data_IF_615419988472
#
_entry.id   IF_615419988472
#
_cell.length_a   1.000
_cell.length_b   1.000
_cell.length_c   1.000
_cell.angle_alpha   90.00
_cell.angle_beta   90.00
_cell.angle_gamma   90.00
#
_symmetry.space_group_name_H-M   'P 1'
#
loop_
_entity.id
_entity.type
_entity.pdbx_description
1 polymer ?
#
# COMPACT_ATOMS: atom_id res chain seq x y z
N UNK A 1 5.36 34.00 17.36
CA UNK A 1 6.07 33.99 16.32
C UNK A 1 5.21 33.53 14.77
N UNK A 2 3.91 33.26 14.84
CA UNK A 2 3.25 33.48 14.04
C UNK A 2 2.79 34.25 13.31
N UNK A 3 2.25 35.30 13.98
CA UNK A 3 2.26 36.83 12.88
C UNK A 3 3.11 37.40 12.74
N UNK A 4 4.55 37.38 12.91
CA UNK A 4 5.82 37.54 12.12
C UNK A 4 6.01 36.79 11.11
N UNK A 5 5.83 35.57 10.90
CA UNK A 5 5.46 34.44 9.53
C UNK A 5 4.68 35.28 8.48
N UNK A 6 3.43 35.53 8.96
CA UNK A 6 2.46 36.10 8.45
C UNK A 6 2.61 37.26 7.62
N UNK A 7 3.00 38.24 8.52
CA UNK A 7 3.59 39.51 8.01
C UNK A 7 4.30 39.24 6.98
N UNK A 8 5.32 38.33 6.92
CA UNK A 8 6.83 38.35 6.30
C UNK A 8 6.04 37.71 4.75
N UNK A 9 5.55 36.79 4.70
CA UNK A 9 4.86 36.15 3.57
C UNK A 9 3.91 37.01 2.55
N UNK A 10 2.95 37.92 3.71
CA UNK A 10 2.09 39.21 3.12
C UNK A 10 3.11 40.33 2.64
N UNK A 11 4.07 40.41 2.42
CA UNK A 11 5.05 41.08 1.32
C UNK A 11 5.64 40.88 -0.05
N UNK A 12 5.33 40.01 0.07
CA UNK A 12 5.69 38.50 -0.87
C UNK A 12 4.55 38.05 -2.06
N UNK A 13 3.12 38.42 -1.39
CA UNK A 13 2.57 37.64 -2.09
C UNK A 13 1.30 39.27 -2.68
N UNK A 14 0.59 38.97 -3.68
CA UNK A 14 -0.47 40.74 -3.86
C UNK A 14 -1.34 40.75 -3.14
N UNK A 15 -1.07 42.42 -3.22
CA UNK A 15 -2.23 42.95 -1.92
C UNK A 15 -3.65 42.58 -1.61
N UNK A 16 -4.22 41.84 -2.94
CA UNK A 16 -5.82 41.36 -2.87
C UNK A 16 -5.32 40.24 -2.23
N UNK A 17 -4.59 39.16 -2.09
CA UNK A 17 -4.33 38.07 -1.77
C UNK A 17 -4.33 37.77 0.30
N UNK A 18 -4.95 37.06 0.40
CA UNK A 18 -5.38 36.39 1.99
C UNK A 18 -4.27 35.10 1.69
N UNK A 19 -4.07 34.64 2.95
CA UNK A 19 -3.19 33.48 3.52
C UNK A 19 -4.05 32.36 3.69
N UNK A 20 -4.56 31.75 3.11
CA UNK A 20 -5.54 30.57 3.27
C UNK A 20 -5.55 29.53 4.66
N UNK A 21 -6.98 29.52 4.71
CA UNK A 21 -7.17 28.66 6.50
C UNK A 21 -7.21 27.14 5.81
N UNK A 22 -6.65 26.22 6.69
CA UNK A 22 -6.39 24.86 6.36
C UNK A 22 -7.98 24.72 7.38
N UNK A 23 -8.71 23.76 6.33
CA UNK A 23 -10.44 23.41 6.66
C UNK A 23 -10.25 22.64 7.75
N UNK A 24 -9.72 22.11 8.86
CA UNK A 24 -9.93 21.69 9.78
C UNK A 24 -10.56 22.17 11.18
N UNK A 25 -11.35 21.86 12.21
CA UNK A 25 -12.02 22.76 13.19
C UNK A 25 -11.09 23.85 13.72
N UNK A 26 -9.44 23.69 14.05
CA UNK A 26 -8.73 24.79 14.55
C UNK A 26 -8.54 26.17 13.44
N UNK A 27 -8.81 25.60 12.48
CA UNK A 27 -8.62 26.63 11.34
C UNK A 27 -7.37 27.48 11.05
N UNK A 28 -6.40 26.67 11.30
CA UNK A 28 -5.04 27.43 11.30
C UNK A 28 -4.87 27.80 9.76
N UNK A 29 -3.73 29.15 10.05
CA UNK A 29 -3.03 29.37 8.50
C UNK A 29 -2.50 28.51 7.92
N UNK A 30 -2.65 28.08 6.56
CA UNK A 30 -1.66 27.62 5.88
C UNK A 30 -0.20 27.80 5.27
N UNK A 31 0.38 28.17 6.22
CA UNK A 31 2.25 28.69 6.40
C UNK A 31 2.73 28.06 7.16
N UNK A 32 3.89 27.71 6.89
CA UNK A 32 5.14 27.14 8.04
C UNK A 32 6.38 27.59 7.42
N UNK A 33 7.33 27.17 8.42
CA UNK A 33 8.77 27.18 7.94
C UNK A 33 9.58 25.90 8.19
N UNK A 34 10.30 25.39 7.00
CA UNK A 34 10.86 23.76 7.19
C UNK A 34 12.14 23.99 6.11
N UNK A 35 12.70 22.99 6.26
CA UNK A 35 14.20 22.88 5.43
C UNK A 35 13.13 22.02 4.33
N UNK A 36 13.01 22.32 2.93
CA UNK A 36 12.44 21.89 1.93
C UNK A 36 13.59 21.36 1.05
N UNK A 37 14.69 22.27 1.22
CA UNK A 37 15.99 21.34 0.03
C UNK A 37 17.08 20.55 0.74
N UNK A 38 16.99 20.91 2.53
CA UNK A 38 17.94 20.39 3.04
C UNK A 38 18.89 20.54 3.53
N UNK A 39 19.72 22.04 3.25
CA UNK A 39 20.59 22.55 3.43
C UNK A 39 20.45 22.80 5.15
N UNK A 40 19.76 22.79 5.77
CA UNK A 40 19.94 23.23 7.20
C UNK A 40 19.20 24.34 7.51
N UNK A 41 18.73 25.57 6.43
CA UNK A 41 18.01 26.71 6.43
C UNK A 41 16.68 25.95 6.24
N UNK A 42 15.40 27.39 7.09
CA UNK A 42 14.59 27.29 7.07
C UNK A 42 13.63 27.83 5.73
N UNK A 43 13.21 27.69 5.07
CA UNK A 43 12.39 28.30 3.79
C UNK A 43 10.74 28.35 4.45
N UNK A 44 10.53 29.95 4.11
CA UNK A 44 9.13 29.99 4.03
C UNK A 44 8.17 29.33 3.23
N UNK A 45 7.56 28.76 3.55
CA UNK A 45 5.94 28.05 2.33
C UNK A 45 4.95 29.06 3.16
N UNK A 46 3.83 29.13 1.98
CA UNK A 46 2.41 30.02 1.96
C UNK A 46 1.04 29.47 1.08
N UNK A 47 0.43 29.11 1.55
CA UNK A 47 -0.85 29.61 0.50
C UNK A 47 -1.69 30.29 0.78
N UNK A 48 -2.20 31.18 -0.47
CA UNK A 48 -2.82 32.22 -0.49
C UNK A 48 -3.75 32.29 -1.43
N UNK A 49 -5.18 32.98 -1.56
CA UNK A 49 -6.13 33.20 -2.24
C UNK A 49 -5.68 34.56 -3.13
N UNK A 50 -6.15 34.01 -4.27
CA UNK A 50 -6.17 35.24 -5.24
C UNK A 50 -6.99 35.26 -6.31
N UNK A 51 -8.08 36.06 -6.29
CA UNK A 51 -8.96 35.93 -7.33
C UNK A 51 -10.00 34.14 -7.41
N UNK A 52 -10.40 33.80 -6.10
CA UNK A 52 -10.98 32.56 -5.98
C UNK A 52 -9.89 31.11 -6.22
N UNK A 53 -8.58 31.56 -7.02
CA UNK A 53 -7.78 30.41 -6.91
C UNK A 53 -6.65 30.52 -5.61
N UNK A 54 -6.71 29.14 -5.40
CA UNK A 54 -5.40 28.71 -4.12
C UNK A 54 -4.36 28.94 -5.28
N UNK A 55 -3.02 29.73 -4.80
CA UNK A 55 -1.11 29.64 -5.01
C UNK A 55 -0.49 29.25 -3.61
N UNK A 56 0.72 28.59 -3.92
CA UNK A 56 1.60 28.60 -2.80
C UNK A 56 2.83 29.18 -3.46
N UNK A 57 3.72 30.10 -2.30
CA UNK A 57 4.56 30.12 -2.85
C UNK A 57 5.60 29.76 -1.58
N UNK A 58 7.11 29.75 -1.76
CA UNK A 58 7.87 29.62 -1.32
C UNK A 58 8.96 30.37 -1.52
N UNK A 59 9.36 31.34 -0.17
CA UNK A 59 10.18 32.24 -0.06
C UNK A 59 11.69 31.92 0.54
N UNK A 60 13.15 31.69 -0.01
CA UNK A 60 14.04 31.49 0.02
C UNK A 60 14.79 32.64 0.82
N UNK A 61 15.61 32.75 2.29
CA UNK A 61 16.59 33.48 2.82
C UNK A 61 17.69 33.48 2.02
N UNK A 62 18.00 35.03 2.00
CA UNK A 62 19.26 35.23 0.55
C UNK A 62 20.05 36.64 2.00
N UNK A 63 21.02 36.17 2.90
CA UNK A 63 21.36 37.34 3.78
C UNK A 63 20.43 37.83 5.18
N UNK A 64 20.21 39.25 4.48
CA UNK A 64 18.69 39.68 5.14
C UNK A 64 17.65 40.03 5.03
N UNK A 65 17.47 38.81 3.47
CA UNK A 65 16.11 39.63 2.92
C UNK A 65 15.55 38.17 2.43
N UNK A 66 14.34 38.26 1.73
CA UNK A 66 13.85 37.02 1.28
C UNK A 66 13.46 36.97 0.04
N UNK A 67 13.63 35.77 -0.56
CA UNK A 67 13.76 35.98 -2.33
C UNK A 67 12.83 34.75 -2.71
N UNK A 68 11.72 35.14 -3.46
CA UNK A 68 10.87 33.56 -4.23
C UNK A 68 11.78 33.07 -5.09
N UNK A 69 11.53 31.65 -4.05
CA UNK A 69 11.73 30.59 -4.94
C UNK A 69 10.69 29.86 -5.84
N UNK A 70 9.93 29.89 -5.72
CA UNK A 70 8.75 29.12 -6.35
C UNK A 70 7.52 29.87 -6.13
N UNK A 71 6.40 30.32 -7.46
CA UNK A 71 4.97 30.29 -7.05
C UNK A 71 4.37 29.46 -8.10
N UNK A 72 3.24 28.92 -7.49
CA UNK A 72 2.50 27.83 -7.93
C UNK A 72 1.12 27.43 -7.68
N UNK A 73 0.54 27.38 -8.49
CA UNK A 73 -1.17 27.07 -8.67
C UNK A 73 -1.41 26.01 -8.15
N UNK A 74 -2.12 25.88 -6.87
CA UNK A 74 -3.16 24.97 -6.37
C UNK A 74 -3.87 23.97 -7.04
N UNK A 75 -3.85 22.60 -6.96
CA UNK A 75 -5.18 21.50 -7.47
C UNK A 75 -6.53 21.89 -7.14
N UNK A 76 -6.73 22.50 -6.32
CA UNK A 76 -8.44 22.29 -5.51
C UNK A 76 -8.82 24.12 -4.94
N UNK A 77 -9.85 24.00 -4.58
CA UNK A 77 -10.79 25.26 -4.30
C UNK A 77 -10.75 25.43 -2.12
N UNK A 78 -10.15 24.54 -2.27
CA UNK A 78 -9.43 24.76 -0.16
C UNK A 78 -7.99 23.33 -0.13
N UNK A 79 -7.42 23.94 1.17
CA UNK A 79 -6.80 22.98 1.85
C UNK A 79 -7.22 22.01 2.97
N UNK A 80 -7.50 20.78 2.93
CA UNK A 80 -7.90 20.41 4.20
C UNK A 80 -6.51 19.56 5.37
N UNK A 81 -4.98 19.87 4.59
CA UNK A 81 -4.05 19.34 5.11
C UNK A 81 -3.16 20.21 4.33
N UNK A 82 -1.87 20.99 5.30
CA UNK A 82 -0.86 21.54 4.98
C UNK A 82 0.06 21.80 5.95
N UNK A 83 1.28 20.78 5.47
CA UNK A 83 2.53 20.64 6.56
C UNK A 83 3.40 20.16 5.70
N UNK A 84 4.75 19.94 5.96
CA UNK A 84 5.86 19.57 5.83
C UNK A 84 6.16 18.14 6.16
N UNK A 85 7.43 17.17 5.59
CA UNK A 85 7.91 16.70 6.56
C UNK A 85 8.72 14.96 5.41
N UNK A 86 9.68 14.60 5.82
CA UNK A 86 10.49 13.89 5.17
C UNK A 86 9.93 12.79 4.73
N UNK A 87 8.98 12.38 3.93
CA UNK A 87 8.28 11.77 3.03
C UNK A 87 8.89 10.69 2.08
N UNK A 88 9.26 11.70 1.11
CA UNK A 88 10.81 11.15 0.16
C UNK A 88 11.88 10.85 0.13
N UNK A 89 12.45 11.49 1.23
CA UNK A 89 13.61 10.93 1.61
C UNK A 89 14.26 11.23 3.22
N UNK A 90 14.44 10.76 3.72
CA UNK A 90 15.32 11.12 4.63
C UNK A 90 15.99 12.49 5.33
N UNK A 91 16.49 13.38 4.22
CA UNK A 91 17.46 14.69 3.96
C UNK A 91 16.44 15.86 4.05
N UNK A 92 14.92 15.80 3.36
CA UNK A 92 14.42 16.89 2.79
C UNK A 92 13.08 17.12 3.45
N UNK A 93 12.59 17.79 3.63
CA UNK A 93 10.99 18.39 4.27
C UNK A 93 10.24 18.60 3.28
N UNK A 94 9.65 18.04 2.23
CA UNK A 94 9.00 18.42 1.07
C UNK A 94 7.22 18.93 1.59
N UNK A 95 6.65 19.60 0.94
CA UNK A 95 5.43 20.39 1.23
C UNK A 95 4.19 19.14 1.12
N UNK A 96 3.86 18.88 2.17
CA UNK A 96 2.62 18.08 1.73
C UNK A 96 1.47 18.74 1.66
N UNK A 97 -0.14 18.66 0.74
CA UNK A 97 -0.77 19.06 0.82
C UNK A 97 -2.26 18.16 0.38
N UNK A 98 -3.64 18.33 1.17
CA UNK A 98 -4.02 18.14 0.84
C UNK A 98 -5.56 19.18 0.37
N UNK A 99 -5.29 18.86 -0.87
CA UNK A 99 -6.14 19.96 -1.58
C UNK A 99 -7.73 19.45 -1.49
N UNK A 100 -8.58 20.49 -1.21
CA UNK A 100 -10.61 19.97 -1.25
C UNK A 100 -10.52 20.33 -2.62
N UNK A 101 -10.90 18.92 -3.23
CA UNK A 101 -11.42 19.13 -4.46
C UNK A 101 -13.03 18.67 -4.92
N UNK A 102 -13.81 18.12 -3.25
CA UNK A 102 -15.26 17.95 -3.17
C UNK A 102 -15.46 18.15 -1.60
N UNK A 103 -17.11 17.97 -1.26
CA UNK A 103 -17.14 18.37 0.23
C UNK A 103 -16.44 17.44 1.10
N UNK A 104 -16.47 16.39 0.42
CA UNK A 104 -15.51 15.11 1.28
C UNK A 104 -14.53 14.42 0.83
N UNK A 105 -13.79 14.98 -0.38
CA UNK A 105 -12.43 14.73 -1.19
C UNK A 105 -11.70 15.56 -1.13
N UNK A 106 -10.37 14.97 -0.87
CA UNK A 106 -9.33 15.85 -1.02
C UNK A 106 -8.36 15.26 -2.12
N UNK A 107 -7.22 15.59 -2.35
CA UNK A 107 -6.63 15.09 -3.57
C UNK A 107 -4.78 15.49 -2.99
N UNK A 108 -4.20 14.64 -3.15
CA UNK A 108 -3.07 14.59 -2.46
C UNK A 108 -2.01 15.30 -3.32
N UNK A 109 -0.83 16.05 -2.35
CA UNK A 109 -0.05 16.34 -3.74
C UNK A 109 1.63 17.02 -2.45
N UNK A 110 2.92 16.17 -3.12
CA UNK A 110 3.79 16.10 -2.33
C UNK A 110 4.71 17.04 -3.20
N UNK A 111 5.02 18.25 -3.13
CA UNK A 111 5.76 19.01 -3.54
C UNK A 111 7.24 19.34 -2.73
N UNK A 112 8.31 18.41 -3.44
CA UNK A 112 9.65 18.32 -3.53
C UNK A 112 10.89 19.00 -3.99
N UNK A 113 11.18 19.70 -3.63
CA UNK A 113 12.51 20.38 -3.92
C UNK A 113 13.68 19.54 -5.24
N UNK A 114 13.53 19.74 -6.12
CA UNK A 114 13.94 18.88 -7.33
C UNK A 114 15.31 19.65 -8.11
N UNK A 115 15.75 19.06 -8.76
CA UNK A 115 16.98 19.68 -9.71
C UNK A 115 16.72 20.43 -10.85
N UNK A 116 15.14 20.40 -10.65
CA UNK A 116 14.19 21.16 -12.16
C UNK A 116 13.39 22.29 -11.04
N UNK A 117 13.65 22.07 -9.66
CA UNK A 117 12.53 22.89 -8.59
C UNK A 117 12.13 22.07 -8.19
N UNK A 118 10.78 23.28 -7.17
CA UNK A 118 9.89 22.59 -6.76
C UNK A 118 8.46 21.83 -7.62
N UNK A 119 8.14 21.03 -7.20
CA UNK A 119 7.46 20.03 -8.50
C UNK A 119 6.50 18.76 -7.37
N UNK A 120 5.32 18.72 -7.98
CA UNK A 120 4.53 17.44 -7.09
C UNK A 120 5.07 16.44 -7.57
N UNK A 121 5.93 15.93 -6.71
CA UNK A 121 6.18 13.90 -7.44
C UNK A 121 4.79 13.47 -7.44
N UNK A 122 3.50 13.48 -6.71
CA UNK A 122 2.56 12.71 -6.90
C UNK A 122 2.16 12.60 -8.58
N UNK A 123 2.16 11.39 -8.96
CA UNK A 123 2.09 11.28 -10.00
C UNK A 123 0.79 10.88 -10.61
N UNK A 124 -0.18 10.08 -10.13
CA UNK A 124 -1.52 10.12 -9.50
C UNK A 124 -2.57 10.70 -8.74
N UNK A 125 -3.76 10.84 -9.05
CA UNK A 125 -4.58 11.62 -8.19
C UNK A 125 -5.00 10.59 -6.77
N UNK A 126 -4.32 11.28 -5.60
CA UNK A 126 -4.87 10.22 -4.54
C UNK A 126 -5.86 10.64 -3.64
N UNK A 127 -7.14 10.61 -3.69
CA UNK A 127 -7.85 10.81 -3.45
C UNK A 127 -8.38 10.43 -1.99
N UNK A 128 -8.94 11.18 -1.11
CA UNK A 128 -8.88 10.94 0.36
C UNK A 128 -10.40 11.67 0.68
N UNK A 129 -10.13 11.56 2.51
CA UNK A 129 -11.46 12.60 2.58
C UNK A 129 -10.53 12.56 4.44
N UNK A 130 -9.70 12.23 4.91
CA UNK A 130 -9.08 12.46 5.91
C UNK A 130 -7.63 12.11 5.60
N UNK A 131 -6.45 12.76 5.98
CA UNK A 131 -4.73 12.47 6.00
C UNK A 131 -4.56 12.45 6.96
N UNK A 132 -2.99 11.43 7.20
CA UNK A 132 -2.47 12.06 8.47
C UNK A 132 -1.13 11.54 7.75
N UNK A 133 -0.11 12.74 8.13
CA UNK A 133 1.50 11.98 8.13
C UNK A 133 2.17 11.89 9.15
N UNK A 134 2.81 10.20 9.27
CA UNK A 134 3.62 9.76 10.57
C UNK A 134 4.17 8.93 10.37
N UNK A 135 5.23 9.34 11.50
CA UNK A 135 6.30 8.50 11.31
C UNK A 135 6.47 6.90 12.26
N UNK A 136 6.23 6.12 11.93
CA UNK A 136 5.70 4.49 11.73
C UNK A 136 7.06 3.97 12.39
N UNK A 137 8.11 4.16 11.97
CA UNK A 137 9.22 3.53 11.90
C UNK A 137 10.50 3.95 13.14
N UNK A 138 11.82 4.29 12.45
CA UNK A 138 12.50 4.98 13.72
C UNK A 138 12.96 6.13 13.67
N UNK A 139 12.16 7.18 14.87
CA UNK A 139 12.75 8.20 14.33
C UNK A 139 13.79 8.28 13.90
N UNK A 140 13.94 9.77 12.88
CA UNK A 140 14.94 10.26 12.02
C UNK A 140 14.46 9.49 10.82
N UNK A 141 13.51 8.40 10.77
CA UNK A 141 13.13 7.62 9.60
C UNK A 141 12.53 8.59 8.12
N UNK A 142 11.80 8.00 7.32
CA UNK A 142 10.57 8.72 6.05
C UNK A 142 9.49 8.58 6.97
N UNK A 143 8.34 9.40 6.64
CA UNK A 143 7.50 9.25 7.34
C UNK A 143 6.30 8.87 6.42
N UNK A 144 5.66 7.85 6.91
CA UNK A 144 4.50 7.39 6.06
C UNK A 144 3.73 8.27 6.27
N UNK A 145 2.12 8.12 4.97
CA UNK A 145 0.97 8.95 4.19
C UNK A 145 -0.13 8.20 4.50
N UNK A 146 -1.20 8.49 5.59
CA UNK A 146 -2.31 7.68 5.78
C UNK A 146 -3.29 8.11 4.93
N UNK A 147 -4.06 7.56 4.22
CA UNK A 147 -5.43 8.33 3.46
C UNK A 147 -6.55 7.22 4.31
N UNK A 148 -7.44 7.80 4.82
CA UNK A 148 -9.01 7.70 5.09
C UNK A 148 -9.81 8.16 4.11
N UNK A 149 -10.19 7.21 3.03
CA UNK A 149 -11.27 7.34 2.19
C UNK A 149 -12.44 7.01 2.51
N UNK A 150 -13.52 7.96 2.66
CA UNK A 150 -14.99 7.92 2.37
C UNK A 150 -15.39 6.34 2.21
N UNK A 151 -16.27 6.12 2.88
CA UNK A 151 -17.19 4.46 2.15
C UNK A 151 -18.44 5.18 2.56
N UNK A 152 -18.81 4.88 4.05
CA UNK A 152 -20.20 5.45 3.92
C UNK A 152 -20.02 5.64 5.56
N UNK A 153 -21.63 7.10 5.79
CA UNK A 153 -21.32 6.70 7.24
C UNK A 153 -20.58 7.73 7.52
N UNK A 154 -19.65 6.90 9.15
CA UNK A 154 -18.90 7.52 9.25
C UNK A 154 -17.62 6.32 9.39
N UNK A 155 -17.84 5.18 8.25
CA UNK A 155 -16.87 4.46 8.16
C UNK A 155 -15.80 4.97 6.57
N UNK A 156 -14.82 4.44 6.96
CA UNK A 156 -13.57 4.60 5.75
C UNK A 156 -12.42 3.46 5.59
N UNK A 157 -12.54 3.68 4.55
CA UNK A 157 -11.06 2.45 3.89
C UNK A 157 -9.78 3.06 4.10
N UNK A 158 -9.53 2.63 4.86
CA UNK A 158 -7.99 2.84 5.33
C UNK A 158 -6.55 1.78 4.86
N UNK A 159 -5.73 3.37 3.83
CA UNK A 159 -4.44 2.67 3.74
C UNK A 159 -2.91 3.41 3.99
N UNK A 160 -1.83 2.72 4.54
CA UNK A 160 -0.81 3.26 4.41
C UNK A 160 0.27 3.63 3.94
N UNK A 161 0.70 4.60 3.48
CA UNK A 161 1.41 4.35 2.03
C UNK A 161 2.92 4.75 2.75
N UNK A 162 4.38 4.21 1.89
CA UNK A 162 5.33 4.95 1.99
C UNK A 162 5.79 5.14 0.72
N UNK A 163 6.56 6.37 0.69
CA UNK A 163 7.60 6.78 -0.63
C UNK A 163 8.91 5.64 -1.20
N UNK A 164 8.54 5.26 -2.47
CA UNK A 164 9.96 3.85 -2.67
C UNK A 164 9.78 4.25 -4.31
N UNK A 165 11.25 4.15 -4.37
CA UNK A 165 11.39 4.06 -5.98
C UNK A 165 10.27 5.53 -7.20
N UNK A 166 10.59 7.12 -6.39
CA UNK A 166 9.35 8.20 -6.69
C UNK A 166 8.26 7.45 -7.26
N UNK A 167 7.86 7.07 -6.35
CA UNK A 167 6.11 6.83 -6.20
C UNK A 167 5.84 6.61 -4.71
N UNK A 168 4.29 6.57 -4.26
CA UNK A 168 4.07 5.47 -2.85
C UNK A 168 3.55 4.19 -3.17
N UNK A 169 3.79 3.21 -1.88
CA UNK A 169 3.31 1.76 -2.11
C UNK A 169 3.05 1.70 -1.12
N UNK A 170 2.07 0.84 -0.67
CA UNK A 170 1.02 0.33 0.37
C UNK A 170 2.44 -0.30 1.77
N UNK A 171 2.49 0.47 2.53
CA UNK A 171 3.42 -0.19 3.69
C UNK A 171 2.66 -0.53 4.93
N UNK A 172 2.31 -2.35 4.23
CA UNK A 172 1.64 -2.94 5.20
C UNK A 172 2.53 -3.72 6.19
N UNK A 173 3.87 -3.52 6.33
CA UNK A 173 4.59 -4.19 7.59
C UNK A 173 4.31 -2.97 8.74
N UNK A 174 3.93 -1.70 8.43
CA UNK A 174 3.71 -0.68 9.58
C UNK A 174 2.23 -1.13 10.24
N UNK A 175 1.04 -1.86 9.49
CA UNK A 175 0.10 -1.64 9.78
C UNK A 175 -0.15 -2.20 11.44
N UNK A 176 0.48 -3.20 12.19
CA UNK A 176 0.12 -3.31 13.21
C UNK A 176 0.36 -2.21 14.07
N UNK A 177 0.99 -1.52 14.05
CA UNK A 177 1.59 -0.52 14.23
C UNK A 177 0.32 0.74 14.16
N UNK A 178 0.19 1.13 12.80
CA UNK A 178 -0.81 2.19 12.55
C UNK A 178 -2.47 1.80 13.01
N UNK A 179 -2.34 0.47 12.57
CA UNK A 179 -4.38 -0.07 12.87
C UNK A 179 -4.64 0.39 14.02
N UNK A 180 -4.00 0.02 15.02
CA UNK A 180 -4.33 0.35 16.49
C UNK A 180 -5.13 1.37 16.82
N UNK A 181 -5.21 2.29 16.72
CA UNK A 181 -5.21 4.00 16.13
C UNK A 181 -7.07 3.56 15.57
N UNK A 182 -7.07 2.91 14.61
CA UNK A 182 -8.15 2.20 13.73
C UNK A 182 -9.06 1.80 14.12
N UNK A 183 -8.50 0.48 14.82
CA UNK A 183 -9.56 -0.01 16.47
C UNK A 183 -10.05 0.76 16.98
N UNK A 184 -9.39 1.16 17.52
CA UNK A 184 -9.19 2.46 18.65
C UNK A 184 -10.87 3.13 18.41
N UNK A 185 -11.11 3.59 16.83
CA UNK A 185 -11.60 4.70 16.47
C UNK A 185 -13.35 3.72 16.11
N UNK A 186 -13.38 2.66 15.68
CA UNK A 186 -14.26 1.82 15.36
C UNK A 186 -14.91 1.16 16.84
N UNK A 187 -14.28 1.40 17.42
CA UNK A 187 -14.23 0.31 18.67
C UNK A 187 -15.17 1.92 19.97
N UNK A 188 -14.95 2.69 19.26
CA UNK A 188 -15.62 4.13 20.00
C UNK A 188 -16.91 4.16 19.17
N UNK A 189 -16.94 3.82 18.31
CA UNK A 189 -18.17 4.08 17.14
C UNK A 189 -19.39 3.49 17.29
N UNK A 190 -18.77 2.29 17.78
CA UNK A 190 -19.74 0.86 18.11
C UNK A 190 -20.41 1.08 19.61
N UNK A 191 -19.61 1.45 20.65
CA UNK A 191 -19.95 1.87 21.41
C UNK A 191 -21.48 3.28 21.46
N UNK A 192 -22.06 3.74 20.23
CA UNK A 192 -22.83 4.51 20.10
C UNK A 192 -24.04 4.14 19.14
N UNK A 193 -23.55 3.55 18.11
CA UNK A 193 -24.37 2.67 16.96
C UNK A 193 -23.52 1.60 16.29
N UNK A 194 -24.82 0.63 16.64
CA UNK A 194 -24.69 -0.97 16.67
C UNK A 194 -24.93 -1.09 14.74
N UNK A 195 -23.59 -1.14 14.13
CA UNK A 195 -23.71 -1.39 12.86
C UNK A 195 -23.07 -2.28 11.84
N UNK A 196 -23.60 -3.23 11.35
CA UNK A 196 -22.56 -4.02 10.40
C UNK A 196 -21.78 -3.55 9.28
N UNK A 197 -21.59 -2.22 8.96
CA UNK A 197 -20.16 -1.29 8.64
C UNK A 197 -19.49 -1.68 9.54
N UNK A 198 -19.57 -0.63 10.74
CA UNK A 198 -18.50 -0.68 11.87
C UNK A 198 -18.20 -1.75 12.07
N UNK A 199 -18.48 -2.71 12.51
CA UNK A 199 -18.42 -4.34 12.70
C UNK A 199 -17.34 -4.62 11.62
N UNK A 200 -17.95 -4.62 10.17
CA UNK A 200 -16.77 -4.86 9.17
C UNK A 200 -15.71 -4.17 9.21
N UNK A 201 -15.53 -2.91 9.31
CA UNK A 201 -14.45 -2.32 9.45
C UNK A 201 -13.70 -2.31 10.61
N UNK A 202 -14.25 -2.91 11.39
CA UNK A 202 -13.96 -2.90 13.11
C UNK A 202 -13.05 -4.53 12.63
N UNK A 203 -13.60 -5.34 12.17
CA UNK A 203 -12.97 -6.54 11.64
C UNK A 203 -11.59 -6.45 11.07
N UNK A 204 -11.89 -5.99 9.74
CA UNK A 204 -10.61 -5.38 8.93
C UNK A 204 -9.62 -4.50 9.46
N UNK A 205 -9.68 -3.95 10.04
CA UNK A 205 -8.58 -3.32 11.46
C UNK A 205 -8.17 -4.17 12.20
N UNK A 206 -8.73 -5.06 12.75
CA UNK A 206 -7.92 -6.39 13.80
C UNK A 206 -7.65 -7.16 13.08
N UNK A 207 -7.79 -7.51 11.64
CA UNK A 207 -6.94 -8.50 11.02
C UNK A 207 -5.67 -8.21 10.55
N UNK A 208 -5.90 -6.56 10.32
CA UNK A 208 -4.67 -6.06 9.85
C UNK A 208 -3.67 -5.62 11.51
N UNK A 209 -3.71 -5.74 12.46
CA UNK A 209 -3.10 -5.67 13.60
C UNK A 209 -2.56 -7.24 14.24
N UNK A 210 -3.13 -7.89 13.34
CA UNK A 210 -2.82 -9.59 13.46
C UNK A 210 -4.10 -10.21 14.57
N UNK A 211 -4.65 -9.29 15.06
CA UNK A 211 -5.95 -10.28 16.35
C UNK A 211 -7.01 -10.73 15.29
N UNK A 212 -6.81 -11.77 15.52
CA UNK A 212 -7.61 -13.38 14.10
C UNK A 212 -8.88 -13.50 15.05
N UNK A 213 -8.68 -13.83 16.20
CA UNK A 213 -9.85 -13.95 16.77
C UNK A 213 -10.87 -12.31 16.98
N UNK A 214 -10.23 -11.86 17.25
CA UNK A 214 -11.14 -10.42 17.33
C UNK A 214 -11.32 -10.29 15.80
N UNK A 215 -10.82 -9.94 14.81
CA UNK A 215 -11.36 -9.98 13.36
C UNK A 215 -12.75 -10.97 13.42
N UNK A 216 -12.05 -12.19 13.67
CA UNK A 216 -13.63 -13.21 13.48
C UNK A 216 -14.81 -13.03 14.03
N UNK A 217 -15.07 -12.53 15.61
CA UNK A 217 -15.50 -11.92 16.45
C UNK A 217 -16.50 -11.19 15.75
N UNK A 218 -15.23 -9.74 15.30
CA UNK A 218 -15.98 -8.61 14.72
C UNK A 218 -17.13 -9.13 13.62
N UNK A 219 -16.36 -9.96 12.57
CA UNK A 219 -17.08 -10.23 11.54
C UNK A 219 -18.10 -11.06 11.44
N UNK A 220 -18.40 -11.84 12.38
CA UNK A 220 -19.48 -12.55 12.58
C UNK A 220 -20.62 -11.66 13.53
N UNK A 221 -20.20 -10.37 13.94
CA UNK A 221 -21.41 -9.58 14.64
C UNK A 221 -21.49 -9.31 12.92
N UNK A 222 -20.71 -8.56 12.51
CA UNK A 222 -21.72 -7.81 10.57
C UNK A 222 -22.64 -8.72 9.98
N UNK A 223 -21.96 -10.43 10.54
CA UNK A 223 -23.03 -11.03 9.11
C UNK A 223 -24.15 -11.35 9.73
N UNK A 224 -24.40 -11.06 11.05
CA UNK A 224 -25.54 -11.18 12.06
C UNK A 224 -26.72 -10.36 11.84
N UNK A 225 -26.36 -8.94 11.06
CA UNK A 225 -27.60 -8.18 10.63
C UNK A 225 -28.54 -9.03 9.34
N UNK A 226 -29.91 -8.44 9.39
CA UNK A 226 -30.39 -8.98 8.36
C UNK A 226 -30.13 -8.54 6.92
N UNK A 227 -29.06 -7.58 6.57
CA UNK A 227 -28.51 -6.97 5.86
C UNK A 227 -27.21 -6.30 5.92
N UNK A 228 -26.13 -7.80 5.58
CA UNK A 228 -24.97 -7.36 6.20
C UNK A 228 -24.16 -6.65 5.43
N UNK A 229 -23.22 -5.64 5.41
CA UNK A 229 -22.25 -5.04 5.01
C UNK A 229 -20.79 -5.86 4.86
N UNK A 230 -19.81 -5.73 3.93
CA UNK A 230 -19.94 -5.38 2.37
C UNK A 230 -21.21 -6.29 1.71
N UNK A 231 -21.11 -7.47 1.67
CA UNK A 231 -21.84 -8.27 1.06
C UNK A 231 -21.88 -9.52 2.18
N UNK A 232 -22.83 -10.64 2.26
CA UNK A 232 -23.07 -11.75 3.20
C UNK A 232 -21.99 -12.42 2.45
N UNK A 233 -21.63 -12.71 0.71
CA UNK A 233 -20.44 -13.92 0.07
C UNK A 233 -19.46 -13.17 0.67
N UNK A 234 -19.17 -11.60 0.32
CA UNK A 234 -17.83 -10.98 0.84
C UNK A 234 -17.57 -11.27 2.38
N UNK A 235 -18.23 -11.20 3.17
CA UNK A 235 -18.22 -11.49 4.68
C UNK A 235 -17.68 -12.91 5.22
N UNK A 236 -18.61 -13.63 4.04
CA UNK A 236 -18.71 -15.33 4.29
C UNK A 236 -16.75 -15.45 3.88
N UNK A 237 -16.60 -15.02 3.13
CA UNK A 237 -15.31 -14.97 2.29
C UNK A 237 -13.96 -14.56 3.61
N UNK A 238 -14.45 -13.40 3.93
CA UNK A 238 -13.86 -12.52 5.33
C UNK A 238 -13.55 -13.72 6.39
N UNK A 239 -14.84 -14.26 6.45
CA UNK A 239 -14.85 -15.50 7.66
C UNK A 239 -13.97 -16.69 7.60
N UNK A 240 -14.12 -17.27 6.07
CA UNK A 240 -13.88 -18.61 5.50
C UNK A 240 -12.59 -18.41 5.49
N UNK A 241 -11.62 -17.16 4.60
CA UNK A 241 -10.11 -16.59 4.78
C UNK A 241 -9.90 -16.21 6.08
N UNK A 242 -10.45 -17.53 7.35
CA UNK A 242 -8.72 -18.26 7.74
C UNK A 242 -7.97 -17.94 6.82
N UNK A 243 -7.16 -17.53 6.88
CA UNK A 243 -5.99 -17.96 5.99
C UNK A 243 -5.46 -19.26 6.80
N UNK A 244 -6.06 -20.41 6.13
CA UNK A 244 -6.01 -21.55 6.59
C UNK A 244 -5.78 -22.77 5.48
N UNK A 245 -4.78 -22.51 5.10
CA UNK A 245 -4.16 -23.88 5.38
C UNK A 245 -4.10 -24.59 6.22
N UNK A 246 -4.54 -25.90 6.10
CA UNK A 246 -4.22 -27.00 6.73
C UNK A 246 -2.78 -27.54 6.60
N UNK A 247 -2.38 -27.37 7.76
CA UNK A 247 -0.82 -27.24 7.31
C UNK A 247 -0.68 -29.26 7.19
N UNK A 248 -0.34 -29.31 5.82
CA UNK A 248 0.48 -30.25 5.43
C UNK A 248 1.49 -30.90 6.41
N UNK A 249 1.24 -31.80 7.45
CA UNK A 249 2.27 -32.54 8.08
C UNK A 249 2.91 -33.39 7.33
N UNK A 250 3.94 -33.24 7.29
CA UNK A 250 4.94 -34.26 7.08
C UNK A 250 4.85 -34.97 5.87
N UNK A 251 4.29 -34.20 4.57
CA UNK A 251 4.59 -35.03 3.36
C UNK A 251 6.38 -35.28 2.69
N UNK A 252 5.85 -36.48 2.37
CA UNK A 252 7.43 -37.21 2.07
C UNK A 252 8.58 -36.61 2.47
N UNK A 253 8.18 -36.48 4.07
CA UNK A 253 9.16 -36.36 5.12
C UNK A 253 9.92 -34.97 5.20
N UNK A 254 8.83 -33.80 4.77
CA UNK A 254 9.14 -32.22 4.92
C UNK A 254 8.40 -32.03 5.86
N UNK A 255 9.47 -31.05 7.07
CA UNK A 255 8.18 -30.87 7.84
C UNK A 255 8.07 -29.14 7.60
N UNK A 256 7.33 -29.16 7.36
CA UNK A 256 6.21 -27.79 7.20
C UNK A 256 5.75 -27.23 8.34
N UNK A 257 5.78 -27.21 9.73
CA UNK A 257 5.63 -26.88 10.96
C UNK A 257 5.38 -25.60 11.29
N UNK A 258 6.21 -24.68 10.90
CA UNK A 258 7.11 -23.59 10.88
C UNK A 258 6.30 -22.80 9.87
N UNK A 259 5.61 -23.19 8.59
CA UNK A 259 5.11 -21.99 7.65
C UNK A 259 4.10 -21.07 8.80
N UNK A 260 3.98 -20.30 8.20
CA UNK A 260 2.91 -19.02 8.16
C UNK A 260 1.98 -18.91 6.66
N UNK A 261 0.76 -18.54 7.28
CA UNK A 261 0.12 -18.34 5.76
C UNK A 261 -0.28 -16.75 5.35
N UNK A 262 -0.01 -16.90 4.18
CA UNK A 262 0.11 -15.53 3.37
C UNK A 262 -1.09 -15.94 2.50
N UNK A 263 -2.15 -14.48 2.44
CA UNK A 263 -3.60 -14.93 1.94
C UNK A 263 -3.85 -14.20 0.19
N UNK A 264 -4.10 -14.55 -0.02
CA UNK A 264 -5.22 -13.91 -1.24
C UNK A 264 -5.23 -12.75 -1.34
N UNK A 265 -4.93 -11.41 -1.91
CA UNK A 265 -5.59 -10.36 -2.24
C UNK A 265 -6.48 -10.16 -2.72
N UNK A 266 -7.82 -9.82 -2.18
CA UNK A 266 -9.00 -9.72 -2.52
C UNK A 266 -9.22 -8.19 -3.52
N UNK A 267 -8.66 -6.99 -3.10
CA UNK A 267 -9.04 -5.76 -3.86
C UNK A 267 -8.71 -5.86 -5.41
N UNK A 268 -9.24 -5.29 -6.07
CA UNK A 268 -9.08 -4.87 -7.66
C UNK A 268 -7.88 -3.91 -7.78
N UNK A 269 -6.96 -4.56 -9.15
CA UNK A 269 -5.61 -4.09 -8.99
C UNK A 269 -5.40 -4.22 -10.52
N UNK A 270 -5.94 -2.88 -11.55
CA UNK A 270 -6.09 -2.48 -12.54
C UNK A 270 -5.20 -3.09 -13.57
N UNK A 271 -4.08 -2.67 -12.46
CA UNK A 271 -2.63 -2.25 -13.63
C UNK A 271 -2.02 -4.41 -13.59
N UNK A 272 -2.24 -4.73 -12.04
CA UNK A 272 -1.46 -5.90 -12.27
C UNK A 272 -2.29 -6.63 -12.94
N UNK A 273 -3.48 -6.55 -13.45
CA UNK A 273 -4.70 -7.11 -14.36
C UNK A 273 -4.18 -7.11 -15.58
N UNK A 274 -3.66 -5.78 -15.99
CA UNK A 274 -3.21 -5.40 -17.63
C UNK A 274 -1.91 -6.18 -17.68
N UNK A 275 -1.00 -5.58 -16.75
CA UNK A 275 0.58 -6.57 -16.91
C UNK A 275 0.31 -8.23 -17.15
N UNK A 276 -0.54 -8.89 -16.25
CA UNK A 276 -1.02 -9.90 -16.58
C UNK A 276 -1.50 -10.93 -17.62
N UNK A 277 -2.57 -9.67 -18.41
CA UNK A 277 -2.98 -9.58 -19.89
C UNK A 277 -1.83 -9.87 -20.60
N UNK A 278 -1.30 -8.91 -21.02
CA UNK A 278 0.20 -8.84 -21.60
C UNK A 278 0.62 -9.65 -21.04
N UNK A 279 1.22 -9.76 -20.30
CA UNK A 279 2.20 -11.19 -19.98
C UNK A 279 1.95 -12.51 -20.78
N UNK A 280 0.56 -12.97 -20.88
CA UNK A 280 0.19 -14.24 -20.76
C UNK A 280 -0.66 -14.33 -22.50
N UNK A 281 -0.87 -13.03 -23.26
CA UNK A 281 -1.84 -12.77 -24.35
C UNK A 281 -3.52 -13.12 -24.33
N UNK A 282 -3.05 -12.83 -23.07
CA UNK A 282 -5.15 -13.26 -23.26
C UNK A 282 -5.78 -11.49 -22.71
N UNK A 283 -7.15 -12.17 -22.71
CA UNK A 283 -8.08 -11.06 -22.18
C UNK A 283 -8.85 -11.61 -20.27
N UNK A 284 -8.88 -11.08 -19.56
CA UNK A 284 -9.44 -11.64 -18.18
C UNK A 284 -11.12 -11.48 -18.47
N UNK A 285 -11.55 -10.19 -19.06
CA UNK A 285 -13.42 -10.23 -19.27
C UNK A 285 -13.73 -11.39 -20.82
N UNK A 286 -12.62 -11.70 -21.10
CA UNK A 286 -13.48 -12.55 -22.56
C UNK A 286 -12.90 -13.77 -22.32
N UNK A 287 -12.07 -14.55 -21.06
CA UNK A 287 -11.85 -15.77 -20.82
C UNK A 287 -12.74 -16.28 -19.04
N UNK A 288 -12.66 -17.57 -19.39
CA UNK A 288 -13.02 -17.94 -18.22
C UNK A 288 -12.03 -18.25 -16.53
N UNK A 289 -11.37 -16.98 -16.36
CA UNK A 289 -10.30 -17.18 -15.76
C UNK A 289 -10.38 -16.44 -14.26
N UNK A 290 -9.86 -17.44 -13.45
CA UNK A 290 -9.70 -16.98 -12.18
C UNK A 290 -8.38 -15.94 -11.84
N UNK A 291 -8.05 -14.90 -11.50
CA UNK A 291 -6.96 -14.42 -11.34
C UNK A 291 -6.97 -14.60 -9.67
N UNK A 292 -5.63 -14.92 -8.92
CA UNK A 292 -5.64 -15.04 -7.64
C UNK A 292 -4.19 -14.45 -7.60
N UNK A 293 -3.66 -13.64 -6.94
CA UNK A 293 -2.69 -13.12 -6.68
C UNK A 293 -2.50 -12.62 -5.07
N UNK A 294 -0.88 -12.98 -4.56
CA UNK A 294 -0.37 -12.56 -3.31
C UNK A 294 1.12 -11.52 -3.02
N UNK A 295 0.89 -10.79 -2.14
CA UNK A 295 1.78 -9.68 -2.26
C UNK A 295 3.19 -10.47 -1.18
N UNK A 296 3.75 -10.60 -1.58
CA UNK A 296 5.16 -11.47 -0.87
C UNK A 296 6.64 -10.62 -1.29
N UNK A 297 7.02 -9.75 -0.58
CA UNK A 297 8.23 -9.16 -0.27
C UNK A 297 9.62 -10.58 -0.76
N UNK A 298 9.83 -10.90 -1.76
CA UNK A 298 10.68 -12.17 -2.34
C UNK A 298 12.62 -11.38 -2.18
N UNK A 299 13.14 -10.62 -2.03
CA UNK A 299 13.99 -9.84 -2.01
C UNK A 299 14.92 -9.26 -0.95
N UNK A 300 13.59 -8.72 0.24
CA UNK A 300 13.95 -8.12 0.96
C UNK A 300 14.19 -6.76 0.90
N UNK A 301 14.00 -5.88 -0.13
CA UNK A 301 14.10 -4.81 -0.48
C UNK A 301 12.85 -3.62 0.14
N UNK A 302 11.87 -4.13 0.85
CA UNK A 302 10.36 -3.52 1.31
C UNK A 302 9.51 -3.29 0.15
N UNK A 303 9.68 -3.60 -1.09
CA UNK A 303 8.63 -3.27 -1.88
C UNK A 303 7.93 -5.11 -1.94
N UNK A 304 6.76 -5.11 -2.38
CA UNK A 304 6.64 -6.71 -2.06
C UNK A 304 6.36 -7.25 -3.89
N UNK A 305 6.69 -7.94 -4.25
CA UNK A 305 6.70 -8.89 -5.80
C UNK A 305 5.04 -9.45 -5.61
N UNK A 306 4.69 -9.93 -6.57
CA UNK A 306 3.41 -10.41 -6.68
C UNK A 306 3.86 -11.45 -7.39
N UNK A 307 3.18 -12.56 -6.97
CA UNK A 307 2.74 -14.18 -7.31
C UNK A 307 1.13 -13.72 -7.70
N UNK A 308 1.15 -14.20 -8.97
CA UNK A 308 -0.47 -14.40 -9.57
C UNK A 308 -0.05 -16.09 -9.62
N UNK A 309 -1.37 -16.44 -9.99
CA UNK A 309 -1.87 -17.48 -10.14
C UNK A 309 -2.93 -17.64 -11.23
N UNK A 310 -3.50 -18.32 -12.11
CA UNK A 310 -4.21 -18.38 -13.29
C UNK A 310 -4.93 -19.87 -13.17
N UNK A 311 -6.00 -19.40 -12.61
CA UNK A 311 -6.82 -21.05 -12.95
C UNK A 311 -8.13 -21.09 -13.73
N UNK A 312 -8.16 -21.53 -14.86
CA UNK A 312 -9.06 -21.64 -15.90
C UNK A 312 -9.11 -22.70 -17.24
N UNK A 313 -9.42 -22.93 -18.07
CA UNK A 313 -9.29 -24.76 -18.92
C UNK A 313 -7.96 -23.95 -19.53
N UNK A 314 -7.82 -22.56 -20.18
CA UNK A 314 -6.58 -22.19 -20.61
C UNK A 314 -5.14 -22.43 -19.96
N UNK A 315 -5.61 -22.61 -18.77
CA UNK A 315 -3.94 -22.21 -17.59
C UNK A 315 -4.04 -23.61 -16.81
N UNK A 316 -4.49 -24.57 -17.26
CA UNK A 316 -4.66 -25.33 -16.35
C UNK A 316 -4.76 -27.00 -17.00
N UNK A 317 -3.89 -27.43 -16.36
CA UNK A 317 -3.59 -29.48 -16.57
C UNK A 317 -3.57 -30.05 -15.97
N UNK A 318 -3.17 -31.70 -16.31
CA UNK A 318 -3.16 -32.82 -14.76
C UNK A 318 -1.83 -32.49 -14.00
N UNK A 319 -0.92 -31.40 -14.74
CA UNK A 319 0.56 -31.18 -13.61
C UNK A 319 0.17 -29.73 -12.95
N UNK A 320 -0.49 -29.09 -13.21
CA UNK A 320 -0.84 -28.07 -12.28
C UNK A 320 -1.18 -26.65 -13.37
N UNK A 321 -1.74 -25.54 -12.90
CA UNK A 321 -1.62 -24.36 -13.67
C UNK A 321 -0.58 -23.28 -13.65
N UNK A 322 -0.61 -22.31 -14.60
CA UNK A 322 -0.06 -21.37 -15.14
C UNK A 322 0.31 -20.13 -13.56
N UNK A 323 1.45 -19.75 -13.57
CA UNK A 323 1.66 -18.81 -12.61
C UNK A 323 2.89 -17.48 -12.94
N UNK A 324 2.88 -16.27 -12.02
CA UNK A 324 4.13 -15.70 -12.67
C UNK A 324 4.24 -14.85 -11.36
N UNK A 325 5.42 -14.60 -10.80
CA UNK A 325 6.29 -13.70 -10.46
C UNK A 325 6.08 -11.98 -10.95
N UNK A 326 5.71 -10.85 -10.65
CA UNK A 326 5.60 -10.11 -11.36
C UNK A 326 6.66 -9.10 -9.88
N UNK A 327 7.44 -8.36 -10.80
CA UNK A 327 8.37 -7.15 -9.23
C UNK A 327 7.56 -5.95 -10.19
N UNK A 328 7.98 -4.56 -9.56
CA UNK A 328 7.13 -3.37 -9.64
C UNK A 328 8.46 -2.54 -10.06
N UNK A 329 8.70 -2.29 -11.85
CA UNK A 329 9.91 -1.07 -11.65
C UNK A 329 9.22 -0.03 -12.40
N UNK A 330 9.44 1.14 -11.49
CA UNK A 330 9.22 2.44 -11.82
C UNK A 330 7.56 2.98 -12.11
N UNK A 331 6.90 1.97 -11.19
CA UNK A 331 5.72 2.43 -10.71
C UNK A 331 4.88 0.89 -11.93
N UNK A 332 5.33 0.37 -12.69
CA UNK A 332 4.59 -0.79 -13.62
C UNK A 332 5.24 -2.09 -13.07
N UNK A 333 3.86 -3.27 -13.16
CA UNK A 333 4.43 -4.45 -12.70
C UNK A 333 4.99 -5.27 -13.79
N UNK A 334 6.36 -5.76 -13.93
CA UNK A 334 6.66 -5.87 -14.95
C UNK A 334 7.56 -8.01 -14.87
N UNK A 335 7.31 -8.50 -15.49
CA UNK A 335 6.73 -9.73 -15.01
C UNK A 335 8.17 -10.34 -15.01
N UNK A 336 8.37 -11.41 -13.56
CA UNK A 336 9.91 -11.37 -13.37
C UNK A 336 10.26 -13.08 -14.04
N UNK A 337 8.75 -13.84 -13.81
CA UNK A 337 9.33 -15.32 -14.14
C UNK A 337 7.68 -15.76 -14.09
N UNK A 338 7.62 -16.22 -15.56
CA UNK A 338 6.08 -17.17 -15.78
C UNK A 338 6.87 -18.93 -15.20
N UNK A 339 5.96 -19.43 -14.44
CA UNK A 339 5.61 -20.37 -14.13
C UNK A 339 4.25 -21.33 -14.84
N UNK A 340 5.20 -22.71 -15.15
CA UNK A 340 3.98 -23.94 -15.67
C UNK A 340 3.89 -25.02 -14.27
N UNK A 341 2.76 -25.38 -14.57
CA UNK A 341 2.63 -26.59 -13.13
C UNK A 341 2.72 -26.07 -11.95
N UNK A 342 2.02 -25.22 -11.72
CA UNK A 342 1.79 -24.19 -10.75
C UNK A 342 0.67 -25.34 -9.64
N UNK A 343 0.82 -25.37 -8.68
CA UNK A 343 -0.15 -26.30 -7.77
C UNK A 343 -0.46 -25.31 -6.22
N UNK A 344 -1.16 -25.01 -5.75
CA UNK A 344 -1.15 -24.45 -4.41
C UNK A 344 -1.39 -25.13 -3.52
N UNK A 345 -0.56 -25.59 -2.45
CA UNK A 345 0.23 -23.72 -2.13
C UNK A 345 1.10 -23.94 -2.63
N UNK A 346 1.72 -22.23 -2.65
CA UNK A 346 2.91 -22.30 -3.36
C UNK A 346 3.94 -21.91 -2.07
N UNK A 347 5.15 -22.17 -1.41
CA UNK A 347 6.02 -22.06 -0.31
C UNK A 347 6.89 -21.19 -0.69
N UNK A 348 7.19 -20.18 -0.20
CA UNK A 348 7.96 -19.29 0.04
C UNK A 348 8.93 -19.05 0.83
N UNK A 349 9.93 -19.73 1.09
CA UNK A 349 11.56 -19.80 2.21
C UNK A 349 11.65 -18.52 2.88
N UNK A 350 12.25 -18.98 3.99
CA UNK A 350 12.81 -17.72 4.94
C UNK A 350 14.52 -17.95 3.77
N UNK A 351 14.89 -19.13 3.20
CA UNK A 351 16.21 -19.42 2.51
C UNK A 351 16.45 -18.83 0.98
N UNK A 352 17.54 -18.22 0.75
CA UNK A 352 17.70 -17.07 -0.46
C UNK A 352 18.39 -17.82 -0.74
N UNK A 353 18.60 -17.69 -2.60
CA UNK A 353 19.60 -17.82 -3.55
C UNK A 353 19.45 -16.22 -4.51
N UNK A 354 20.71 -15.81 -4.58
CA UNK A 354 20.86 -14.58 -5.39
C UNK A 354 19.96 -13.43 -5.20
N UNK A 355 19.99 -13.16 -3.94
CA UNK A 355 19.13 -12.35 -3.13
C UNK A 355 17.98 -12.40 -2.98
N UNK A 356 16.82 -13.07 -3.33
CA UNK A 356 15.67 -13.61 -3.62
C UNK A 356 15.18 -15.01 -3.01
N UNK A 357 14.34 -15.17 -2.07
CA UNK A 357 13.91 -16.12 -1.63
C UNK A 357 13.53 -17.53 -2.42
N UNK A 358 13.57 -18.24 -2.07
CA UNK A 358 13.75 -19.72 -2.57
C UNK A 358 11.94 -20.00 -2.93
N UNK A 359 11.62 -20.51 -3.75
CA UNK A 359 10.30 -20.83 -4.18
C UNK A 359 10.24 -22.23 -4.04
N UNK A 360 9.13 -23.17 -2.86
CA UNK A 360 9.31 -23.99 -3.00
C UNK A 360 7.48 -25.09 -3.55
N UNK A 361 7.80 -25.86 -4.93
CA UNK A 361 6.43 -25.77 -5.68
C UNK A 361 5.93 -27.70 -5.49
N UNK A 362 4.68 -27.75 -4.93
CA UNK A 362 4.44 -29.30 -5.13
C UNK A 362 4.39 -29.53 -7.03
N UNK A 363 4.93 -30.21 -7.10
CA UNK A 363 4.70 -30.58 -8.84
C UNK A 363 4.41 -32.71 -8.30
N UNK A 364 3.12 -32.57 -9.52
CA UNK A 364 2.79 -34.21 -9.53
C UNK A 364 1.48 -33.87 -10.58
N UNK A 365 1.16 -35.08 -11.13
CA UNK A 365 0.52 -35.44 -12.39
C UNK A 365 1.22 -35.82 -13.41
N UNK A 366 0.40 -35.65 -14.50
CA UNK A 366 1.63 -36.03 -16.08
C UNK A 366 2.42 -37.01 -15.69
N UNK A 367 1.97 -38.23 -14.95
CA UNK A 367 2.58 -39.66 -14.99
C UNK A 367 3.61 -39.40 -14.19
N UNK A 368 4.07 -38.47 -13.67
CA UNK A 368 5.70 -38.83 -12.41
C UNK A 368 5.30 -38.56 -11.35
N UNK A 369 6.01 -39.51 -10.24
CA UNK A 369 6.15 -39.37 -9.13
C UNK A 369 6.16 -38.07 -8.56
N UNK A 370 5.51 -37.80 -7.40
CA UNK A 370 4.92 -36.62 -6.87
C UNK A 370 6.46 -35.81 -6.12
N UNK A 371 6.70 -34.78 -5.93
CA UNK A 371 7.86 -34.51 -5.00
C UNK A 371 7.76 -32.81 -4.26
N UNK A 372 8.47 -32.26 -3.73
CA UNK A 372 8.46 -31.21 -3.84
C UNK A 372 9.99 -30.17 -4.18
N UNK A 373 9.45 -29.48 -5.21
CA UNK A 373 10.69 -28.66 -6.03
C UNK A 373 10.98 -27.75 -5.69
N UNK A 374 12.68 -27.55 -5.82
CA UNK A 374 12.90 -25.40 -4.82
C UNK A 374 13.24 -24.92 -5.73
N UNK A 375 12.89 -24.29 -6.31
CA UNK A 375 13.15 -23.28 -7.34
C UNK A 375 14.06 -21.54 -7.20
N UNK A 376 15.56 -22.30 -7.48
CA UNK A 376 16.12 -21.07 -7.00
C UNK A 376 16.26 -20.00 -8.15
N UNK A 377 16.57 -18.85 -7.61
CA UNK A 377 16.45 -17.72 -8.18
C UNK A 377 17.73 -17.66 -8.98
N UNK A 378 18.32 -17.58 -10.03
CA UNK A 378 19.42 -17.72 -11.03
C UNK A 378 20.12 -16.35 -11.09
N UNK A 379 19.83 -15.15 -10.43
CA UNK A 379 20.03 -14.08 -10.40
C UNK A 379 19.55 -12.82 -11.23
N UNK A 380 19.00 -13.46 -12.31
CA UNK A 380 18.14 -13.12 -13.35
C UNK A 380 16.41 -13.58 -13.22
N UNK A 381 16.21 -14.69 -13.02
CA UNK A 381 14.75 -15.24 -13.26
C UNK A 381 14.77 -16.72 -12.19
N UNK A 382 13.48 -16.71 -11.73
CA UNK A 382 13.27 -18.66 -11.57
C UNK A 382 13.27 -19.33 -12.71
N UNK A 383 13.48 -20.82 -12.62
CA UNK A 383 13.52 -21.55 -13.60
C UNK A 383 11.76 -21.87 -13.52
N UNK A 384 11.35 -22.04 -14.94
CA UNK A 384 9.84 -21.72 -15.06
C UNK A 384 9.30 -22.92 -15.18
N UNK A 385 9.84 -24.24 -14.95
CA UNK A 385 9.11 -25.45 -15.11
C UNK A 385 9.60 -26.05 -13.87
N UNK A 386 8.85 -26.44 -12.37
CA UNK A 386 9.06 -27.05 -11.58
C UNK A 386 9.41 -28.18 -11.67
N UNK A 387 9.30 -29.38 -12.49
CA UNK A 387 9.22 -30.18 -12.46
C UNK A 387 10.63 -30.89 -13.19
N UNK A 388 11.53 -29.99 -13.67
CA UNK A 388 12.89 -30.22 -13.53
C UNK A 388 13.60 -29.91 -12.83
N UNK A 389 13.56 -28.86 -11.19
CA UNK A 389 14.13 -28.99 -10.75
C UNK A 389 14.59 -29.99 -9.53
N UNK A 390 15.29 -29.46 -8.65
CA UNK A 390 15.54 -30.51 -7.46
C UNK A 390 14.59 -30.25 -6.50
N UNK A 391 14.33 -31.97 -5.63
CA UNK A 391 14.06 -32.32 -5.35
C UNK A 391 14.32 -31.94 -3.90
N UNK A 392 13.40 -31.54 -3.10
CA UNK A 392 13.16 -30.95 -1.74
C UNK A 392 13.54 -32.59 -0.89
N UNK A 393 15.26 -32.19 0.44
CA UNK A 393 15.14 -34.18 0.85
C UNK A 393 14.22 -33.96 1.96
N UNK A 394 13.67 -35.42 2.04
CA UNK A 394 13.30 -35.45 3.30
C UNK A 394 14.30 -35.57 4.43
N UNK A 395 13.56 -34.98 5.66
CA UNK A 395 14.31 -34.40 6.80
C UNK A 395 14.38 -32.66 6.91
N UNK A 396 13.98 -32.09 5.84
CA UNK A 396 14.10 -31.19 5.72
C UNK A 396 13.19 -30.29 6.26
N UNK A 397 13.69 -29.24 7.38
CA UNK A 397 12.97 -28.51 8.41
C UNK A 397 12.77 -26.59 6.85
N UNK A 398 11.03 -26.67 6.75
CA UNK A 398 11.02 -25.38 6.24
C UNK A 398 10.29 -24.53 7.04
N UNK A 399 10.82 -23.01 6.70
CA UNK A 399 10.38 -22.19 7.35
C UNK A 399 10.38 -21.05 6.57
N UNK A 400 8.98 -19.82 6.21
CA UNK A 400 8.39 -18.89 5.58
C UNK A 400 7.07 -18.98 5.79
N UNK A 401 6.39 -18.52 4.25
CA UNK A 401 5.08 -18.70 3.74
C UNK A 401 4.58 -19.55 3.13
N UNK A 402 3.02 -19.99 3.19
CA UNK A 402 2.57 -20.51 2.38
C UNK A 402 1.60 -20.06 1.76
N UNK A 403 1.79 -19.60 -0.17
CA UNK A 403 0.90 -18.91 -0.23
C UNK A 403 -0.73 -20.02 -0.58
N UNK A 404 -1.95 -19.33 0.05
CA UNK A 404 -2.97 -20.27 -0.14
C UNK A 404 -3.86 -19.67 -0.46
#
# INVERSE_FOLDING_TARGET
MEGMVVATLMQYIPREAEVVEVQIPSRPKAIGMVDMDGDGVLELVGAYRLRGKIWVTVLKPYGHAWCVAATFKGKGYGVTYFGAAPVTNGRTCPLIVGWQVAAIWSDLSVYDWTREGIRDVIARNQYHSFMEVVQLNRPGSTCEIALWKHDTGKAYKVKVYRWCDGRLIPARDVYPVYFQKVVTYYKRLLRRVDSTVYWYYLADALQKIGDEQGAANAAAKALAFKHPYPSKELLETFQREKCTYEPVENQKGIDFSNLKNACEENEKNEQLEKAVEEAFDFKLAEENVRLSYYFVDLNDDGIEEVFVYLEGPFFCGTGGCSGAVFRQENGEYVPLTRFSLVRRPVIVSEEKTHGYRDLIFYVAGGGIEDFFARLRFDGTTYPSNPSIQSKVKPGTTIRGAALV
#
